data_IF_934555139415
#
_entry.id   IF_934555139415
#
_cell.length_a   1.000
_cell.length_b   1.000
_cell.length_c   1.000
_cell.angle_alpha   90.00
_cell.angle_beta   90.00
_cell.angle_gamma   90.00
#
_symmetry.space_group_name_H-M   'P 1'
#
loop_
_entity.id
_entity.type
_entity.pdbx_description
1 polymer ?
#
# COMPACT_ATOMS: atom_id res chain seq x y z
N UNK A 1 -6.71 -3.04 11.45
CA UNK A 1 -5.55 -3.61 10.41
C UNK A 1 -5.29 -4.84 10.14
N UNK A 2 -5.29 -5.84 11.61
CA UNK A 2 -5.00 -7.27 11.32
C UNK A 2 -6.01 -8.13 11.05
N UNK A 3 -7.45 -7.42 11.36
CA UNK A 3 -8.69 -8.49 11.20
C UNK A 3 -8.94 -8.58 9.46
N UNK A 4 -8.45 -7.43 8.74
CA UNK A 4 -8.34 -7.09 7.09
C UNK A 4 -7.82 -8.64 6.73
N UNK A 5 -6.86 -8.80 7.20
CA UNK A 5 -6.14 -10.11 6.86
C UNK A 5 -5.99 -9.85 5.22
N UNK A 6 -5.66 -11.26 4.61
CA UNK A 6 -5.30 -11.31 3.32
C UNK A 6 -6.09 -10.33 2.07
N UNK A 7 -7.56 -9.42 1.89
CA UNK A 7 -8.24 -8.84 1.54
C UNK A 7 -7.02 -7.27 1.23
N UNK A 8 -6.25 -6.75 2.42
CA UNK A 8 -5.21 -6.02 2.79
C UNK A 8 -4.07 -5.79 1.70
N UNK A 9 -3.67 -7.08 1.55
CA UNK A 9 -2.65 -7.36 -0.16
C UNK A 9 -3.59 -6.52 -1.08
N UNK A 10 -4.69 -6.79 -1.59
CA UNK A 10 -5.91 -6.28 -3.06
C UNK A 10 -5.69 -4.93 -2.52
N UNK A 11 -5.85 -4.90 -1.65
CA UNK A 11 -6.29 -3.05 -1.12
C UNK A 11 -5.03 -2.53 -1.56
N UNK A 12 -4.13 -2.33 -1.05
CA UNK A 12 -2.51 -1.89 -1.20
C UNK A 12 -2.41 -1.84 -2.60
N UNK A 13 -2.20 -2.87 -3.09
CA UNK A 13 -1.74 -3.19 -4.41
C UNK A 13 -3.19 -2.69 -5.52
N UNK A 14 -4.00 -2.72 -5.13
CA UNK A 14 -5.15 -2.54 -6.50
C UNK A 14 -5.17 -0.91 -6.13
N UNK A 15 -5.74 -0.52 -5.02
CA UNK A 15 -5.55 0.87 -4.50
C UNK A 15 -4.40 1.38 -4.63
N UNK A 16 -3.78 1.34 -3.34
CA UNK A 16 -2.93 2.25 -3.27
C UNK A 16 -1.35 2.58 -3.88
N UNK A 17 -1.09 1.25 -4.15
CA UNK A 17 0.03 1.44 -5.28
C UNK A 17 -0.24 1.41 -6.54
N UNK A 18 -1.65 1.28 -7.02
CA UNK A 18 -1.95 1.85 -8.33
C UNK A 18 -2.44 3.27 -8.47
N UNK A 19 -2.95 3.63 -7.14
CA UNK A 19 -2.97 5.41 -7.37
C UNK A 19 -1.48 5.90 -6.95
N UNK A 20 -0.77 5.69 -6.41
CA UNK A 20 0.32 6.16 -6.70
C UNK A 20 0.96 6.14 -7.62
N UNK A 21 0.73 4.89 -8.52
CA UNK A 21 1.93 5.11 -9.80
C UNK A 21 1.09 6.32 -10.82
N UNK A 22 -0.50 6.87 -10.52
CA UNK A 22 -0.84 7.85 -11.21
C UNK A 22 -0.21 8.86 -10.83
N UNK A 23 0.94 9.14 -10.31
CA UNK A 23 1.79 10.37 -9.99
C UNK A 23 2.89 9.40 -10.54
N UNK A 24 3.65 10.09 -11.88
CA UNK A 24 4.67 10.37 -12.28
C UNK A 24 5.82 10.89 -11.44
N UNK A 25 5.98 11.67 -10.70
CA UNK A 25 6.96 12.00 -9.92
C UNK A 25 7.22 11.11 -8.88
N UNK A 26 5.98 11.17 -7.97
CA UNK A 26 5.91 9.84 -6.68
C UNK A 26 6.64 8.29 -6.94
N UNK A 27 6.55 8.28 -8.47
CA UNK A 27 7.27 6.94 -8.75
C UNK A 27 8.62 6.89 -9.31
N UNK A 28 9.22 8.34 -9.60
CA UNK A 28 10.86 8.20 -9.92
C UNK A 28 11.71 7.94 -9.53
N UNK A 29 11.91 7.97 -7.97
CA UNK A 29 12.98 7.51 -6.93
C UNK A 29 12.93 5.78 -6.91
N UNK A 30 11.49 5.35 -7.66
CA UNK A 30 11.51 3.93 -7.68
C UNK A 30 12.75 3.58 -9.08
N UNK A 31 12.56 4.67 -9.95
CA UNK A 31 13.46 4.07 -11.71
C UNK A 31 14.84 4.26 -11.06
N UNK A 32 15.58 5.56 -10.16
CA UNK A 32 16.47 6.02 -10.20
C UNK A 32 17.22 5.08 -9.61
N UNK A 33 16.65 3.79 -8.78
CA UNK A 33 17.31 2.98 -7.56
C UNK A 33 17.52 1.59 -8.75
N UNK A 34 16.86 1.21 -9.59
CA UNK A 34 16.89 0.78 -10.66
C UNK A 34 16.67 -0.79 -9.78
N UNK A 35 14.82 -0.57 -9.75
CA UNK A 35 14.45 -1.57 -8.88
C UNK A 35 13.28 -1.98 -9.74
N UNK A 36 12.95 -1.40 -10.85
CA UNK A 36 11.96 -1.84 -11.51
C UNK A 36 11.07 -2.91 -12.10
N UNK A 37 12.26 -3.53 -12.36
CA UNK A 37 11.87 -4.57 -13.37
C UNK A 37 11.79 -6.22 -12.71
N UNK A 38 12.85 -6.29 -12.02
CA UNK A 38 13.22 -7.65 -11.30
C UNK A 38 12.99 -7.65 -9.49
N UNK A 39 12.58 -6.70 -9.10
CA UNK A 39 12.38 -6.31 -7.78
C UNK A 39 11.23 -5.91 -7.41
N UNK A 40 9.98 -5.83 -8.15
CA UNK A 40 8.84 -5.73 -7.53
C UNK A 40 8.38 -6.86 -6.48
N UNK A 41 8.45 -8.24 -6.61
CA UNK A 41 8.12 -8.84 -5.92
C UNK A 41 8.68 -9.13 -4.87
N UNK A 42 9.89 -9.02 -4.88
CA UNK A 42 10.79 -8.78 -3.48
C UNK A 42 10.22 -7.22 -2.88
N UNK A 43 10.06 -6.50 -3.44
CA UNK A 43 9.75 -5.00 -2.65
C UNK A 43 8.56 -4.84 -2.31
N UNK A 44 7.59 -5.48 -3.11
CA UNK A 44 5.88 -5.88 -1.99
C UNK A 44 6.37 -6.26 -0.79
N UNK A 45 6.83 -8.03 -1.02
CA UNK A 45 7.36 -8.18 0.38
C UNK A 45 8.34 -7.65 1.32
N UNK A 46 8.57 -6.93 1.26
CA UNK A 46 9.72 -6.04 1.97
C UNK A 46 8.80 -4.75 2.49
N UNK A 47 7.88 -4.09 1.92
CA UNK A 47 6.70 -3.43 2.31
C UNK A 47 6.20 -3.94 2.91
N UNK A 48 5.58 -5.45 2.27
CA UNK A 48 4.52 -6.17 3.63
C UNK A 48 5.21 -6.61 4.77
N UNK A 49 6.08 -6.84 4.98
CA UNK A 49 7.06 -7.06 6.19
C UNK A 49 6.89 -5.56 7.02
N UNK A 50 7.38 -4.95 6.53
CA UNK A 50 7.16 -3.29 6.93
C UNK A 50 5.36 -3.18 7.57
N UNK A 51 4.19 -3.19 6.50
CA UNK A 51 3.51 -3.14 7.06
C UNK A 51 2.70 -4.18 8.33
N UNK A 52 2.84 -5.63 8.19
CA UNK A 52 3.17 -6.68 9.09
C UNK A 52 3.54 -6.42 10.87
N UNK A 53 4.87 -5.77 10.89
CA UNK A 53 5.24 -4.71 12.01
C UNK A 53 4.78 -3.91 12.63
N UNK A 54 5.00 -2.95 12.04
CA UNK A 54 4.17 -1.50 12.25
C UNK A 54 2.64 -2.22 12.78
N UNK A 55 2.10 -2.63 12.15
CA UNK A 55 0.31 -3.11 12.89
C UNK A 55 0.10 -4.33 13.56
N UNK A 56 1.24 -4.84 14.73
CA UNK A 56 1.34 -5.49 15.44
C UNK A 56 0.63 -5.00 16.70
N UNK A 57 0.32 -5.36 17.71
CA UNK A 57 -0.14 -4.67 18.43
C UNK A 57 1.40 -4.46 19.56
N UNK A 58 1.31 -3.27 19.80
CA UNK A 58 2.89 -2.70 20.31
C UNK A 58 3.99 -2.71 19.34
N UNK A 59 3.62 -2.73 18.08
CA UNK A 59 4.31 -3.16 17.04
C UNK A 59 5.29 -1.37 16.63
N UNK A 60 4.83 -0.66 17.04
CA UNK A 60 5.04 0.94 17.21
C UNK A 60 5.82 1.54 18.05
N UNK A 61 5.62 0.35 19.45
CA UNK A 61 6.03 1.31 21.09
C UNK A 61 7.61 1.02 20.55
N UNK A 62 8.27 2.22 21.43
CA UNK A 62 9.81 2.60 21.22
C UNK A 62 10.40 1.31 21.21
N UNK A 63 11.00 1.07 20.46
CA UNK A 63 12.09 0.08 20.30
C UNK A 63 11.41 -1.42 20.07
N UNK A 64 10.11 -1.07 19.21
CA UNK A 64 9.73 -2.63 18.73
C UNK A 64 10.09 -2.42 17.22
N UNK A 65 9.50 -3.89 16.77
CA UNK A 65 10.27 -3.74 15.57
C UNK A 65 9.74 -3.09 14.41
N UNK A 66 8.38 -2.82 14.27
CA UNK A 66 7.71 -1.85 13.37
C UNK A 66 8.40 -0.41 13.69
N UNK A 67 8.80 0.51 14.90
CA UNK A 67 9.09 1.37 15.26
C UNK A 67 10.64 1.29 14.71
N UNK A 68 11.80 0.18 14.60
CA UNK A 68 12.85 0.67 13.79
C UNK A 68 12.58 0.27 12.72
N UNK A 69 12.02 -0.70 11.89
CA UNK A 69 12.05 -0.39 10.56
C UNK A 69 11.11 0.86 10.06
N UNK A 70 10.41 1.74 10.71
CA UNK A 70 10.02 2.95 10.17
C UNK A 70 11.37 3.96 10.48
N UNK A 71 11.84 4.13 11.12
CA UNK A 71 13.17 4.71 11.19
C UNK A 71 14.29 4.09 10.33
N UNK A 72 14.42 3.16 9.93
CA UNK A 72 15.12 2.69 9.04
C UNK A 72 14.98 3.36 7.68
N UNK A 73 13.21 2.99 7.20
CA UNK A 73 13.34 3.72 6.40
C UNK A 73 13.27 5.53 6.47
N UNK A 74 13.63 5.81 6.94
CA UNK A 74 13.46 7.62 7.21
C UNK A 74 14.71 7.23 6.72
N UNK A 75 15.95 6.85 7.11
CA UNK A 75 16.95 7.26 7.41
C UNK A 75 17.28 6.44 5.26
N UNK A 76 17.00 5.43 5.10
CA UNK A 76 16.94 4.97 3.58
C UNK A 76 16.32 5.90 2.89
N UNK A 77 15.14 6.74 2.90
CA UNK A 77 14.83 7.98 2.13
C UNK A 77 16.19 9.07 2.41
N UNK A 78 16.58 9.27 3.05
CA UNK A 78 17.73 10.53 2.95
C UNK A 78 18.62 10.16 2.14
N UNK A 79 19.34 8.43 2.05
CA UNK A 79 20.19 8.04 1.39
C UNK A 79 19.97 8.26 0.42
N UNK A 80 18.65 7.61 0.08
CA UNK A 80 18.10 7.61 -1.74
C UNK A 80 17.98 9.19 -2.44
N UNK A 81 17.76 10.14 -1.60
CA UNK A 81 17.20 11.46 -2.01
C UNK A 81 18.63 12.16 -2.13
N UNK A 82 19.89 11.92 -1.23
CA UNK A 82 21.24 12.55 -1.62
C UNK A 82 21.70 11.82 -2.67
N UNK A 83 21.48 10.76 -3.26
CA UNK A 83 22.05 9.56 -3.89
C UNK A 83 21.40 9.85 -5.33
N UNK A 84 20.13 10.33 -5.80
CA UNK A 84 19.14 10.86 -6.97
C UNK A 84 19.76 12.05 -6.83
N UNK A 85 20.08 12.98 -5.58
CA UNK A 85 20.14 14.36 -6.12
C UNK A 85 21.73 14.25 -6.58
N UNK A 86 22.36 13.47 -6.41
CA UNK A 86 23.85 13.42 -6.71
C UNK A 86 24.47 12.92 -8.11
N UNK A 87 23.34 12.42 -8.74
CA UNK A 87 23.20 11.66 -9.65
C UNK A 87 23.31 12.38 -11.03
N UNK A 88 22.83 13.62 -10.91
CA UNK A 88 22.49 14.88 -11.84
C UNK A 88 21.67 14.73 -13.26
N UNK A 89 20.78 13.74 -12.79
CA UNK A 89 19.88 13.15 -13.67
C UNK A 89 18.55 13.61 -13.01
N UNK A 90 18.46 14.27 -12.28
CA UNK A 90 16.60 14.54 -11.45
C UNK A 90 16.46 15.82 -12.28
N UNK A 91 15.39 16.12 -12.80
CA UNK A 91 14.78 17.38 -13.11
C UNK A 91 13.81 17.70 -11.71
N UNK A 92 14.57 18.40 -11.02
CA UNK A 92 13.94 19.20 -9.80
C UNK A 92 12.67 20.16 -10.67
N UNK A 93 12.93 21.31 -11.66
CA UNK A 93 11.75 21.40 -11.63
C UNK A 93 10.55 21.01 -12.46
N UNK A 94 10.80 19.60 -13.10
CA UNK A 94 9.54 19.08 -13.31
C UNK A 94 9.15 18.03 -12.20
N UNK A 95 9.98 17.46 -11.53
CA UNK A 95 9.21 16.42 -10.07
C UNK A 95 9.64 16.84 -8.92
N UNK A 96 9.60 18.50 -8.53
CA UNK A 96 9.93 18.62 -7.03
C UNK A 96 11.22 17.94 -6.81
N UNK A 97 11.67 17.98 -5.27
CA UNK A 97 12.62 17.50 -4.20
C UNK A 97 12.44 15.52 -4.36
N UNK A 98 13.38 15.16 -4.62
CA UNK A 98 13.23 13.28 -4.57
C UNK A 98 12.40 13.23 -3.08
N UNK A 99 11.47 12.31 -3.58
CA UNK A 99 10.97 12.21 -1.93
C UNK A 99 10.44 12.99 -0.67
N UNK A 100 10.00 14.13 -1.03
CA UNK A 100 9.64 15.58 -1.11
C UNK A 100 7.93 15.15 0.33
N UNK A 101 8.30 16.08 1.17
CA UNK A 101 7.20 15.98 2.07
C UNK A 101 5.78 15.79 1.71
N UNK A 102 5.38 16.29 0.48
CA UNK A 102 4.36 16.10 0.04
C UNK A 102 3.56 14.34 -0.33
N UNK A 103 5.07 13.88 -1.44
CA UNK A 103 4.28 12.50 -1.44
C UNK A 103 5.02 11.35 -0.59
N UNK A 104 5.53 11.88 0.56
CA UNK A 104 5.53 11.18 1.96
C UNK A 104 4.24 11.27 2.14
N UNK A 105 3.39 12.64 2.85
CA UNK A 105 2.56 12.51 3.08
C UNK A 105 1.21 11.58 2.21
N UNK A 106 1.28 11.62 0.75
CA UNK A 106 0.30 10.67 0.05
C UNK A 106 0.51 9.74 0.63
N UNK A 107 1.47 9.09 0.35
CA UNK A 107 1.93 7.65 1.44
C UNK A 107 1.07 7.27 2.41
N UNK A 108 1.32 8.08 3.74
CA UNK A 108 0.86 8.05 4.41
C UNK A 108 -0.75 7.78 4.29
N UNK A 109 -1.36 8.29 3.73
CA UNK A 109 -2.81 8.70 3.12
C UNK A 109 -2.95 7.25 2.17
N UNK A 110 -2.31 6.77 1.84
CA UNK A 110 -2.08 5.47 1.19
C UNK A 110 -2.30 4.30 1.61
N UNK A 111 -1.59 4.62 3.47
CA UNK A 111 -1.50 3.15 4.19
C UNK A 111 -2.53 3.14 5.08
N UNK A 112 -3.61 4.42 5.02
CA UNK A 112 -4.41 4.93 6.16
C UNK A 112 -5.95 5.46 5.50
N UNK A 113 -6.39 5.85 4.57
CA UNK A 113 -7.94 6.63 4.59
C UNK A 113 -8.10 5.31 3.25
N UNK A 114 -7.08 5.13 1.95
CA UNK A 114 -7.21 4.15 1.18
C UNK A 114 -7.42 3.22 1.74
N UNK A 115 -6.71 2.49 2.61
CA UNK A 115 -6.61 0.77 3.38
C UNK A 115 -8.07 1.51 3.83
N UNK A 116 -8.83 1.71 4.77
CA UNK A 116 -9.76 2.08 5.31
C UNK A 116 -10.98 2.12 4.04
N UNK A 117 -10.92 3.07 3.30
CA UNK A 117 -11.89 3.40 2.22
C UNK A 117 -12.13 1.62 1.24
N UNK A 118 -10.88 1.44 1.05
CA UNK A 118 -10.69 -0.10 0.34
C UNK A 118 -11.41 -1.14 1.12
N UNK A 119 -11.26 -1.15 2.48
CA UNK A 119 -11.87 -2.56 3.29
C UNK A 119 -13.56 -2.20 3.21
N UNK A 120 -13.81 -0.96 3.69
CA UNK A 120 -14.79 -0.74 3.34
C UNK A 120 -15.80 -1.15 2.16
N UNK A 121 -15.36 -0.51 0.80
CA UNK A 121 -15.78 -1.19 -0.55
C UNK A 121 -15.97 -2.77 -0.55
N UNK A 122 -14.53 -3.17 0.44
CA UNK A 122 -15.04 -4.86 0.14
C UNK A 122 -16.26 -5.37 1.52
N UNK A 123 -16.71 -4.35 2.26
CA UNK A 123 -17.73 -5.33 2.47
C UNK A 123 -17.23 -5.21 4.49
N UNK A 124 -16.29 -4.56 4.69
CA UNK A 124 -15.93 -4.31 6.00
C UNK A 124 -16.47 -3.25 6.88
N UNK A 125 -16.79 -3.82 7.90
CA UNK A 125 -17.59 -2.39 8.49
C UNK A 125 -16.80 -2.19 9.33
N UNK A 126 -16.26 -0.80 10.28
CA UNK A 126 -15.60 -0.45 11.31
C UNK A 126 -16.77 0.56 11.99
N UNK A 127 -16.26 0.46 13.31
CA UNK A 127 -16.49 1.75 14.20
C UNK A 127 -15.96 3.17 14.23
N UNK A 128 -16.15 4.09 14.25
CA UNK A 128 -15.78 5.32 14.39
C UNK A 128 -14.22 5.38 15.09
N UNK A 129 -14.27 4.45 16.24
CA UNK A 129 -12.99 4.86 17.16
C UNK A 129 -12.22 3.83 16.32
N UNK A 130 -12.67 2.66 15.82
CA UNK A 130 -11.43 1.91 14.82
C UNK A 130 -10.56 2.69 13.70
N UNK A 131 -11.90 3.19 13.11
CA UNK A 131 -11.39 3.76 11.70
C UNK A 131 -10.21 4.97 11.92
N UNK A 132 -10.62 5.91 13.07
CA UNK A 132 -9.62 7.00 13.97
C UNK A 132 -8.38 6.20 14.08
N UNK A 133 -8.09 5.19 14.92
CA UNK A 133 -7.16 4.51 15.76
C UNK A 133 -6.54 3.77 14.20
N UNK A 134 -6.98 3.44 13.83
CA UNK A 134 -6.30 3.25 12.17
C UNK A 134 -5.25 4.49 11.41
N UNK A 135 -6.14 5.52 11.25
CA UNK A 135 -5.32 7.55 11.20
C UNK A 135 -4.57 7.26 12.09
N UNK A 136 -4.66 7.42 13.39
CA UNK A 136 -3.66 7.35 14.58
C UNK A 136 -2.12 7.06 13.85
N UNK A 137 -2.23 5.66 14.19
CA UNK A 137 -1.76 4.67 13.97
C UNK A 137 -0.65 5.16 12.72
N UNK A 138 -0.93 5.54 11.93
CA UNK A 138 -0.32 6.01 9.93
C UNK A 138 0.17 7.18 10.20
N UNK A 139 -0.76 8.22 11.08
CA UNK A 139 -0.26 9.60 11.65
C UNK A 139 0.49 9.36 12.25
N UNK A 140 0.76 8.43 13.43
CA UNK A 140 2.59 8.24 14.55
C UNK A 140 3.21 7.72 13.69
N UNK A 141 3.51 6.60 12.62
CA UNK A 141 4.27 5.90 11.26
C UNK A 141 5.32 7.11 10.55
N UNK A 142 4.24 8.28 9.77
CA UNK A 142 4.24 9.21 9.19
C UNK A 142 5.42 9.91 10.07
N UNK A 143 5.15 10.17 11.32
CA UNK A 143 6.04 11.19 12.70
C UNK A 143 7.74 10.30 12.47
N UNK A 144 7.57 9.07 12.56
CA UNK A 144 8.73 8.35 12.61
C UNK A 144 9.64 8.68 11.50
N UNK A 145 8.95 8.08 10.44
CA UNK A 145 9.23 8.59 9.09
C UNK A 145 9.60 9.88 8.46
N UNK A 146 9.63 10.60 9.57
CA UNK A 146 9.87 11.83 9.22
C UNK A 146 9.15 12.74 8.15
N UNK A 147 7.99 12.85 8.36
CA UNK A 147 6.64 13.70 7.93
C UNK A 147 6.49 15.22 8.73
N UNK A 148 6.53 16.16 8.25
CA UNK A 148 6.15 17.41 8.70
C UNK A 148 4.94 17.55 9.40
N UNK A 149 4.98 17.88 10.68
CA UNK A 149 3.69 17.90 11.71
C UNK A 149 2.77 18.36 10.94
N UNK A 150 2.73 19.76 10.16
CA UNK A 150 1.68 20.17 10.05
C UNK A 150 0.76 19.32 8.85
N UNK A 151 1.37 18.69 8.14
CA UNK A 151 1.09 17.85 7.03
C UNK A 151 -0.11 16.69 8.04
N UNK A 152 0.96 16.24 8.82
CA UNK A 152 0.57 14.94 10.08
C UNK A 152 -0.65 15.72 10.65
N UNK A 153 -1.09 16.79 10.89
CA UNK A 153 -1.90 17.40 11.12
C UNK A 153 -3.50 17.59 10.34
N UNK A 154 -3.28 17.16 9.19
CA UNK A 154 -4.28 17.29 8.48
C UNK A 154 -4.64 15.14 8.61
N UNK A 155 -4.11 14.57 9.14
CA UNK A 155 -4.80 13.74 9.14
C UNK A 155 -4.85 13.51 11.15
N UNK A 156 -5.66 14.72 11.10
CA UNK A 156 -5.68 14.92 12.85
C UNK A 156 -7.09 13.07 13.28
N UNK A 157 -8.09 13.28 12.25
CA UNK A 157 -9.16 12.38 12.30
C UNK A 157 -9.66 11.93 10.92
N UNK A 158 -10.54 11.10 10.81
CA UNK A 158 -11.00 10.68 9.43
C UNK A 158 -11.21 11.94 8.21
N UNK A 159 -12.16 12.53 8.73
CA UNK A 159 -12.69 13.38 8.16
C UNK A 159 -11.83 14.37 7.33
N UNK A 160 -11.47 15.05 8.15
CA UNK A 160 -10.14 16.49 7.67
C UNK A 160 -9.18 15.61 6.72
N UNK A 161 -8.61 14.58 7.25
CA UNK A 161 -7.67 13.62 6.48
C UNK A 161 -8.80 13.01 4.88
N UNK A 162 -9.32 12.81 4.66
CA UNK A 162 -10.97 12.42 3.51
C UNK A 162 -10.40 14.23 2.94
N UNK A 163 -10.13 14.87 3.33
CA UNK A 163 -10.66 16.78 2.72
C UNK A 163 -9.05 16.86 2.18
N UNK A 164 -8.07 16.58 3.15
CA UNK A 164 -6.62 16.80 2.42
C UNK A 164 -6.55 15.68 1.30
N UNK A 165 -6.79 14.65 1.50
CA UNK A 165 -6.25 13.71 0.48
C UNK A 165 -6.97 14.03 -0.62
N UNK A 166 -8.24 14.85 -1.04
CA UNK A 166 -8.73 15.39 -2.40
C UNK A 166 -7.68 16.37 -2.95
N UNK A 167 -7.30 17.14 -1.61
CA UNK A 167 -6.28 18.13 -2.05
C UNK A 167 -5.16 17.76 -2.76
N UNK A 168 -4.69 16.63 -2.22
CA UNK A 168 -3.51 16.23 -2.88
C UNK A 168 -3.75 15.82 -4.41
N UNK A 169 -4.66 15.05 -4.16
CA UNK A 169 -5.16 14.44 -5.59
C UNK A 169 -5.06 15.27 -6.63
N UNK A 170 -5.78 16.47 -6.40
CA UNK A 170 -5.43 18.08 -7.55
C UNK A 170 -4.47 18.05 -7.74
N UNK A 171 -3.32 18.23 -7.14
CA UNK A 171 -1.92 18.51 -7.45
C UNK A 171 -0.99 17.57 -7.64
N UNK A 172 -1.76 16.16 -7.73
CA UNK A 172 -0.93 15.11 -8.61
C UNK A 172 -0.73 15.46 -10.03
N UNK A 173 0.90 15.25 -10.20
CA UNK A 173 1.17 15.16 -12.10
C UNK A 173 0.13 13.51 -11.93
N UNK A 174 -0.25 13.60 -13.62
CA UNK A 174 -0.90 12.39 -14.34
C UNK A 174 0.38 11.48 -14.51
N UNK A 175 -0.04 10.32 -14.67
CA UNK A 175 1.31 9.16 -15.00
C UNK A 175 2.19 9.40 -16.16
N UNK A 176 3.34 8.58 -16.29
CA UNK A 176 4.22 9.12 -17.31
C UNK A 176 4.62 7.79 -17.83
N UNK A 177 5.67 7.10 -18.74
CA UNK A 177 5.89 6.01 -19.01
C UNK A 177 6.48 5.08 -17.72
N UNK A 178 7.28 5.56 -16.48
CA UNK A 178 7.41 4.90 -15.55
C UNK A 178 6.24 4.42 -14.66
N UNK A 179 5.34 5.14 -14.47
CA UNK A 179 4.37 4.64 -13.46
C UNK A 179 3.13 3.59 -14.59
N UNK A 180 3.41 3.27 -15.91
CA UNK A 180 2.61 2.24 -17.29
C UNK A 180 3.73 0.96 -16.71
N UNK A 181 4.96 1.13 -16.83
CA UNK A 181 5.50 0.13 -16.36
C UNK A 181 5.48 -0.89 -15.02
N UNK A 182 5.62 0.22 -14.15
CA UNK A 182 5.37 -0.04 -12.42
C UNK A 182 3.91 -0.73 -12.28
N UNK A 183 2.80 -0.44 -13.04
CA UNK A 183 1.58 -0.73 -13.15
C UNK A 183 1.49 -1.97 -14.18
N UNK A 184 2.66 -2.55 -15.19
CA UNK A 184 2.27 -3.68 -15.84
C UNK A 184 2.99 -4.55 -14.77
N UNK A 185 4.11 -4.14 -14.31
CA UNK A 185 5.22 -5.12 -13.75
C UNK A 185 3.98 -5.68 -12.77
N UNK A 186 3.34 -4.71 -11.13
CA UNK A 186 2.79 -4.68 -10.26
C UNK A 186 1.40 -6.31 -11.28
N UNK A 187 0.99 -5.79 -11.74
CA UNK A 187 -0.37 -6.84 -12.36
C UNK A 187 0.54 -8.46 -12.12
N UNK A 188 1.68 -8.35 -13.08
CA UNK A 188 2.00 -9.72 -13.20
C UNK A 188 2.88 -10.37 -12.05
N UNK A 189 2.83 -10.06 -11.34
CA UNK A 189 3.50 -10.56 -9.50
C UNK A 189 2.60 -12.00 -9.26
N UNK A 190 1.29 -11.65 -9.14
CA UNK A 190 0.80 -13.29 -8.73
C UNK A 190 1.11 -14.66 -9.62
N UNK A 191 1.17 -13.96 -10.72
CA UNK A 191 1.86 -14.86 -12.11
C UNK A 191 3.40 -15.06 -11.91
N UNK A 192 4.07 -14.43 -11.46
CA UNK A 192 5.66 -14.83 -11.39
C UNK A 192 5.94 -15.12 -9.83
N UNK A 193 5.48 -15.06 -8.84
CA UNK A 193 5.33 -15.86 -7.50
C UNK A 193 4.99 -17.37 -7.80
N UNK A 194 4.11 -17.58 -8.82
CA UNK A 194 3.23 -18.91 -8.94
C UNK A 194 4.46 -19.95 -8.51
N UNK A 195 4.54 -20.77 -8.28
CA UNK A 195 5.89 -21.99 -8.80
C UNK A 195 4.81 -22.90 -8.82
N UNK A 196 3.90 -23.65 -8.54
CA UNK A 196 3.00 -24.75 -8.68
C UNK A 196 2.04 -24.80 -9.63
N UNK A 197 1.64 -25.79 -10.02
CA UNK A 197 0.50 -25.83 -11.32
C UNK A 197 -1.14 -25.52 -11.04
N UNK A 198 -1.00 -25.63 -9.62
CA UNK A 198 -2.17 -24.95 -8.78
C UNK A 198 -2.01 -23.49 -8.73
N UNK A 199 -0.68 -22.75 -8.66
CA UNK A 199 -0.77 -21.53 -7.98
C UNK A 199 -0.34 -20.88 -9.14
N UNK A 200 -0.39 -21.38 -10.61
CA UNK A 200 -0.64 -20.77 -12.13
C UNK A 200 -1.95 -20.56 -12.57
N UNK A 201 -2.78 -21.60 -11.65
CA UNK A 201 -4.14 -21.85 -12.38
C UNK A 201 -4.47 -20.37 -11.33
N UNK A 202 -4.16 -20.48 -10.17
CA UNK A 202 -4.96 -19.28 -9.52
C UNK A 202 -4.53 -18.28 -9.49
N UNK A 203 -3.30 -17.90 -10.12
CA UNK A 203 -2.83 -16.79 -10.38
C UNK A 203 -3.42 -16.02 -11.78
N UNK A 204 -4.38 -17.36 -12.57
CA UNK A 204 -4.91 -16.82 -14.19
C UNK A 204 -6.32 -16.31 -13.63
N UNK A 205 -6.76 -16.32 -12.65
CA UNK A 205 -8.01 -15.72 -11.70
C UNK A 205 -7.61 -14.64 -10.92
N UNK A 206 -6.97 -14.89 -10.18
CA UNK A 206 -6.08 -13.39 -9.30
C UNK A 206 -5.74 -12.24 -10.15
N UNK A 207 -5.38 -12.34 -11.34
CA UNK A 207 -4.80 -11.15 -12.12
C UNK A 207 -5.98 -10.53 -12.39
N UNK A 208 -7.09 -11.11 -13.30
CA UNK A 208 -8.40 -10.27 -13.89
C UNK A 208 -8.88 -9.49 -12.79
N UNK A 209 -9.13 -10.50 -11.37
CA UNK A 209 -9.69 -9.42 -9.92
C UNK A 209 -8.98 -8.89 -9.72
N UNK A 210 -7.94 -8.67 -9.68
CA UNK A 210 -6.84 -7.85 -9.14
C UNK A 210 -6.60 -6.28 -10.34
N UNK A 211 -7.17 -6.55 -11.41
CA UNK A 211 -7.51 -5.60 -12.64
C UNK A 211 -9.09 -4.80 -12.10
N UNK A 212 -9.69 -5.91 -12.38
CA UNK A 212 -11.40 -5.62 -11.81
C UNK A 212 -11.22 -4.69 -10.30
N UNK A 213 -10.66 -5.01 -9.43
CA UNK A 213 -10.63 -4.29 -8.09
C UNK A 213 -9.58 -2.99 -8.13
N UNK A 214 -9.14 -2.86 -8.90
CA UNK A 214 -7.91 -1.22 -9.56
C UNK A 214 -9.12 -0.72 -10.27
N UNK A 215 -10.33 -0.95 -10.87
CA UNK A 215 -11.17 0.21 -11.75
C UNK A 215 -12.11 0.66 -10.81
N UNK A 216 -12.31 -0.81 -9.59
CA UNK A 216 -13.41 -0.50 -8.88
C UNK A 216 -12.83 0.71 -7.85
N UNK A 217 -11.70 0.71 -7.52
CA UNK A 217 -11.53 1.51 -6.38
C UNK A 217 -11.02 3.57 -6.84
N UNK A 218 -10.12 3.02 -7.93
CA UNK A 218 -9.72 3.98 -9.04
C UNK A 218 -10.43 5.07 -9.63
N UNK A 219 -11.85 4.49 -10.14
CA UNK A 219 -12.49 4.76 -10.47
C UNK A 219 -11.51 4.56 -12.79
N UNK A 220 -12.60 5.41 -13.61
CA UNK A 220 -12.44 5.00 -15.14
C UNK A 220 -11.27 5.69 -15.21
N UNK A 221 -10.59 7.48 -14.96
CA UNK A 221 -9.88 7.96 -14.81
C UNK A 221 -8.43 6.86 -14.49
N UNK A 222 -8.07 6.87 -13.59
CA UNK A 222 -7.19 6.44 -13.55
C UNK A 222 -6.97 5.56 -14.05
N UNK A 223 -7.26 4.52 -14.03
CA UNK A 223 -7.64 3.04 -14.49
C UNK A 223 -7.21 2.86 -15.70
N UNK A 224 -7.98 3.81 -17.09
CA UNK A 224 -7.71 4.49 -18.27
C UNK A 224 -6.13 4.92 -18.15
N UNK A 225 -5.91 5.88 -17.70
CA UNK A 225 -4.28 6.57 -16.95
C UNK A 225 -3.43 5.58 -17.40
N UNK A 226 -3.50 4.79 -16.91
CA UNK A 226 -2.74 3.18 -16.46
C UNK A 226 -3.09 2.13 -17.31
N UNK A 227 -3.73 1.94 -17.78
CA UNK A 227 -4.05 1.11 -18.87
C UNK A 227 -3.89 0.00 -18.35
N UNK A 228 -5.01 -0.09 -17.53
CA UNK A 228 -5.46 -1.41 -17.09
C UNK A 228 -6.30 -2.22 -17.65
N UNK A 229 -6.32 -3.63 -17.93
CA UNK A 229 -6.94 -4.21 -18.52
C UNK A 229 -8.51 -4.71 -17.80
N UNK A 230 -9.39 -5.89 -18.23
CA UNK A 230 -10.11 -6.42 -17.91
C UNK A 230 -11.18 -5.99 -17.19
N UNK A 231 -11.51 -4.38 -17.70
CA UNK A 231 -12.51 -3.55 -16.91
C UNK A 231 -14.11 -3.84 -16.47
N UNK A 232 -14.29 -5.29 -17.37
CA UNK A 232 -15.56 -5.72 -16.68
C UNK A 232 -14.87 -6.73 -15.64
N UNK A 233 -14.34 -6.85 -15.00
CA UNK A 233 -14.31 -7.57 -13.46
C UNK A 233 -14.45 -6.61 -12.41
N UNK A 234 -14.17 -5.48 -12.77
CA UNK A 234 -14.90 -4.11 -11.65
C UNK A 234 -16.41 -4.90 -10.82
N UNK A 235 -16.89 -5.55 -11.43
CA UNK A 235 -18.24 -6.33 -10.69
C UNK A 235 -17.86 -7.34 -9.87
N UNK A 236 -16.92 -7.72 -10.12
CA UNK A 236 -16.26 -8.66 -8.93
C UNK A 236 -16.15 -8.13 -7.90
N UNK A 237 -16.17 -6.66 -6.91
CA UNK A 237 -16.19 -6.36 -5.92
C UNK A 237 -17.98 -6.36 -5.30
N UNK A 238 -18.63 -6.84 -6.23
CA UNK A 238 -20.20 -7.36 -5.28
C UNK A 238 -20.08 -8.59 -4.89
N UNK A 239 -20.14 -9.35 -5.42
CA UNK A 239 -19.65 -10.99 -4.31
C UNK A 239 -19.09 -11.08 -3.42
N UNK A 240 -17.67 -9.91 -3.47
CA UNK A 240 -16.74 -10.08 -2.61
C UNK A 240 -17.37 -9.01 -1.53
N UNK A 241 -18.26 -8.05 -1.43
CA UNK A 241 -18.35 -7.20 -0.80
C UNK A 241 -20.06 -7.81 0.08
N UNK A 242 -20.58 -9.05 -0.74
CA UNK A 242 -21.72 -9.42 0.24
C UNK A 242 -20.63 -10.85 0.89
N UNK A 243 -19.84 -11.54 0.39
CA UNK A 243 -19.03 -12.32 1.14
C UNK A 243 -18.53 -12.00 2.82
N UNK A 244 -18.07 -10.91 2.23
CA UNK A 244 -17.18 -10.18 3.36
C UNK A 244 -18.18 -9.27 4.38
N UNK A 245 -19.47 -8.91 3.46
CA UNK A 245 -19.99 -8.22 4.78
C UNK A 245 -20.69 -9.44 5.68
N UNK A 246 -21.10 -10.93 4.87
CA UNK A 246 -21.52 -11.49 6.06
C UNK A 246 -20.92 -11.92 6.86
N UNK A 247 -19.53 -12.44 6.89
CA UNK A 247 -18.42 -12.44 7.72
C UNK A 247 -18.19 -11.25 8.80
N UNK A 248 -18.75 -10.36 8.45
CA UNK A 248 -18.88 -9.07 9.63
C UNK A 248 -19.78 -9.34 10.23
N UNK A 249 -20.76 -9.88 9.81
CA UNK A 249 -22.17 -9.82 10.69
C UNK A 249 -22.07 -11.11 11.39
N UNK A 250 -21.50 -12.30 11.21
CA UNK A 250 -20.85 -13.30 12.08
C UNK A 250 -20.22 -12.66 13.05
N UNK A 251 -19.06 -11.85 12.86
CA UNK A 251 -18.23 -11.10 13.82
C UNK A 251 -18.80 -10.79 14.79
N UNK A 252 -19.54 -9.39 14.28
CA UNK A 252 -20.13 -8.39 15.36
C UNK A 252 -21.71 -9.54 16.22
N UNK A 253 -21.95 -10.74 15.70
CA UNK A 253 -22.59 -11.36 16.45
C UNK A 253 -22.22 -12.70 17.47
N UNK A 254 -20.79 -12.93 17.06
CA UNK A 254 -20.08 -13.85 17.99
C UNK A 254 -19.89 -13.26 18.93
N UNK A 255 -19.87 -13.52 20.33
CA UNK A 255 -18.85 -12.95 21.79
C UNK A 255 -17.54 -13.65 21.21
N UNK A 256 -16.53 -11.88 21.10
CA UNK A 256 -15.20 -12.53 21.37
C UNK A 256 -14.62 -13.05 19.26
N UNK A 257 -16.07 -12.03 18.79
CA UNK A 257 -15.75 -12.34 17.14
C UNK A 257 -14.49 -11.40 17.03
N UNK A 258 -14.23 -10.34 17.43
CA UNK A 258 -13.38 -9.35 17.24
C UNK A 258 -12.05 -9.57 17.44
N UNK A 259 -11.44 -10.32 18.09
CA UNK A 259 -10.42 -11.08 18.69
C UNK A 259 -10.27 -12.07 17.50
N UNK A 260 -11.22 -12.84 17.47
CA UNK A 260 -10.92 -14.27 17.00
C UNK A 260 -10.33 -13.94 15.18
N UNK A 261 -11.26 -12.97 15.21
CA UNK A 261 -11.40 -12.36 13.49
C UNK A 261 -9.94 -11.78 13.21
N UNK A 262 -9.51 -10.98 14.28
CA UNK A 262 -8.02 -9.76 14.13
C UNK A 262 -6.89 -10.98 14.57
N UNK A 263 -7.34 -12.05 15.42
CA UNK A 263 -6.07 -13.74 15.19
C UNK A 263 -6.08 -13.82 13.93
N UNK A 264 -6.82 -14.66 13.33
CA UNK A 264 -6.58 -15.49 12.09
C UNK A 264 -6.67 -14.38 10.94
N UNK A 265 -7.15 -12.95 10.63
CA UNK A 265 -6.39 -12.21 9.66
C UNK A 265 -4.87 -11.87 10.14
N UNK A 266 -4.42 -11.61 11.30
CA UNK A 266 -3.21 -11.88 11.31
C UNK A 266 -2.33 -12.90 10.93
N UNK A 267 -3.02 -13.88 11.24
CA UNK A 267 -1.90 -15.07 11.01
C UNK A 267 -2.38 -15.62 9.66
N UNK A 268 -2.66 -15.53 9.06
CA UNK A 268 -3.58 -15.51 7.78
C UNK A 268 -2.52 -14.72 6.69
N UNK A 269 -2.04 -13.21 7.22
CA UNK A 269 -1.32 -12.19 6.55
C UNK A 269 0.29 -12.60 6.91
N UNK A 270 0.38 -13.04 8.05
CA UNK A 270 1.75 -13.09 8.15
C UNK A 270 2.26 -14.21 7.57
N UNK A 271 1.96 -15.27 7.34
CA UNK A 271 1.85 -16.67 6.48
C UNK A 271 2.06 -16.48 4.78
N UNK A 272 1.48 -15.43 4.61
CA UNK A 272 1.38 -15.09 3.35
C UNK A 272 2.90 -14.22 3.27
N UNK A 273 3.19 -13.26 3.71
CA UNK A 273 4.06 -12.16 3.84
C UNK A 273 5.38 -13.40 3.92
N UNK A 274 5.85 -14.10 4.99
CA UNK A 274 6.52 -14.69 5.29
C UNK A 274 6.81 -15.77 3.97
N UNK A 275 5.86 -16.04 3.61
CA UNK A 275 6.12 -17.17 2.15
C UNK A 275 6.77 -16.37 1.20
N UNK A 276 6.24 -15.10 0.74
CA UNK A 276 6.41 -14.30 0.11
C UNK A 276 8.03 -13.92 -0.27
N UNK A 277 8.86 -13.61 1.28
CA UNK A 277 10.05 -13.47 1.63
C UNK A 277 11.06 -14.50 1.40
N UNK A 278 10.73 -15.58 1.79
CA UNK A 278 11.35 -17.10 1.08
C UNK A 278 12.67 -16.98 2.82
N UNK A 279 11.74 -16.28 3.71
CA UNK A 279 12.91 -15.99 5.04
C UNK A 279 13.57 -15.36 4.75
N UNK A 280 14.08 -14.65 4.01
CA UNK A 280 15.63 -13.62 3.52
C UNK A 280 14.77 -12.14 4.67
N UNK A 281 16.27 -11.52 4.95
CA UNK A 281 15.74 -10.02 5.07
C UNK A 281 15.81 -9.28 3.94
N UNK A 282 14.88 -8.35 3.86
CA UNK A 282 15.20 -7.11 3.20
C UNK A 282 16.69 -6.67 3.49
N UNK A 283 18.20 -6.41 2.74
CA UNK A 283 19.16 -5.72 2.77
C UNK A 283 18.60 -4.59 1.44
N UNK A 284 18.91 -3.24 2.23
CA UNK A 284 18.98 -2.44 1.56
C UNK A 284 20.21 -1.94 1.40
N UNK A 285 20.77 -2.22 0.07
CA UNK A 285 22.33 -1.79 0.10
C UNK A 285 22.35 -0.84 -0.65
N UNK A 286 22.42 0.47 -0.75
CA UNK A 286 22.43 1.83 -1.57
C UNK A 286 23.60 1.57 -2.44
N UNK A 287 23.24 1.40 -3.74
CA UNK A 287 24.56 1.74 -4.72
C UNK A 287 25.49 2.79 -4.44
N UNK A 288 26.95 2.46 -4.36
CA UNK A 288 27.56 3.10 -4.11
C UNK A 288 27.73 4.07 -5.44
N UNK A 289 27.42 5.53 -5.16
CA UNK A 289 27.42 6.09 -6.45
C UNK A 289 28.67 6.27 -6.10
#
# INVERSE_FOLDING_TARGET
YQRIGKPLLFILSAWSLMNGYHSGAAVKPLTFTGQLDRMAPRRLAETGRFLVEVCQDGGVAPYAEGWRIALRVRLMHAGVRRMILRSGEWDSARWGLPINQADMAGTIIEFSLLVLAGARELGFRFRPAESEALVHLWRWVGHLSGVAAPLLDELANEARGVAFAELVKLVQPGPDQDSLDLAAALRVVPREAARTRREKLLAAAVVPYHDGLTWAFNGDAIARALRIPNRAWRHAIHPTRLLVGGLETVRQTLPGGDALFARAGNRALHADITRMLEGAEPDFVPRRV
#
